data_IF_333937365423
#
_entry.id   IF_333937365423
#
_cell.length_a   1.000
_cell.length_b   1.000
_cell.length_c   1.000
_cell.angle_alpha   90.00
_cell.angle_beta   90.00
_cell.angle_gamma   90.00
#
_symmetry.space_group_name_H-M   'P 1'
#
loop_
_entity.id
_entity.type
_entity.pdbx_description
1 polymer ?
#
# COMPACT_ATOMS: atom_id res chain seq x y z
N UNK A 1 -13.12 -6.45 3.50
CA UNK A 1 -13.82 -5.84 4.97
C UNK A 1 -14.11 -6.37 5.48
N UNK A 2 -14.43 -6.86 6.93
CA UNK A 2 -15.47 -7.97 7.53
C UNK A 2 -16.42 -7.05 8.78
N UNK A 3 -17.55 -7.29 8.21
CA UNK A 3 -19.04 -7.51 8.86
C UNK A 3 -18.85 -7.91 9.77
N UNK A 4 -19.29 -7.56 11.39
CA UNK A 4 -19.17 -8.21 12.77
C UNK A 4 -20.81 -7.65 13.45
N UNK A 5 -21.50 -9.33 13.10
CA UNK A 5 -22.68 -8.23 14.08
C UNK A 5 -22.53 -9.05 15.61
N UNK A 6 -22.67 -8.29 16.67
CA UNK A 6 -22.50 -8.42 17.93
C UNK A 6 -24.14 -8.37 18.66
N UNK A 7 -24.73 -8.36 18.16
CA UNK A 7 -26.40 -8.38 18.63
C UNK A 7 -27.30 -9.55 18.34
N UNK A 8 -27.60 -10.08 19.05
CA UNK A 8 -29.04 -11.05 19.11
C UNK A 8 -29.77 -11.18 17.82
N UNK A 9 -29.48 -9.84 17.31
CA UNK A 9 -30.49 -9.77 15.87
C UNK A 9 -30.33 -9.99 14.28
N UNK A 10 -30.70 -10.49 13.43
CA UNK A 10 -30.23 -10.53 12.14
C UNK A 10 -30.62 -9.10 11.78
N UNK A 11 -28.99 -9.12 10.83
CA UNK A 11 -29.27 -7.71 10.90
C UNK A 11 -28.92 -7.44 9.10
N UNK A 12 -29.32 -6.91 8.38
CA UNK A 12 -29.32 -6.60 6.98
C UNK A 12 -28.41 -5.58 6.62
N UNK A 13 -28.20 -5.52 5.68
CA UNK A 13 -26.79 -4.79 5.38
C UNK A 13 -26.86 -3.94 3.86
N UNK A 14 -26.39 -2.68 3.47
CA UNK A 14 -25.93 -2.58 2.02
C UNK A 14 -24.69 -1.45 2.29
N UNK A 15 -23.95 -1.85 1.02
CA UNK A 15 -22.91 -0.99 0.86
C UNK A 15 -23.19 -0.15 -0.53
N UNK A 16 -22.99 1.20 -0.58
CA UNK A 16 -23.15 2.00 -1.49
C UNK A 16 -21.63 2.97 -1.66
N UNK A 17 -21.13 3.64 -2.87
CA UNK A 17 -20.35 4.00 -3.16
C UNK A 17 -20.28 4.70 -3.63
N UNK A 18 -19.52 6.30 -3.32
CA UNK A 18 -19.55 7.55 -4.53
C UNK A 18 -18.70 7.02 -5.55
N UNK A 19 -18.99 5.87 -6.34
CA UNK A 19 -17.32 5.86 -7.68
C UNK A 19 -18.13 4.41 -8.02
N UNK A 20 -19.22 3.83 -8.36
CA UNK A 20 -19.69 2.41 -8.55
C UNK A 20 -18.91 1.95 -10.07
N UNK A 21 -18.19 2.87 -11.14
CA UNK A 21 -17.97 2.19 -11.77
C UNK A 21 -16.49 1.90 -11.57
N UNK A 22 -15.70 2.30 -10.46
CA UNK A 22 -14.36 2.02 -10.01
C UNK A 22 -14.58 1.19 -9.18
N UNK A 23 -15.29 0.80 -8.59
CA UNK A 23 -15.26 -0.44 -7.55
C UNK A 23 -16.14 -1.59 -7.64
N UNK A 24 -16.37 -3.20 -7.61
CA UNK A 24 -16.58 -4.11 -7.32
C UNK A 24 -17.04 -4.20 -6.15
N UNK A 25 -18.09 -4.54 -5.69
CA UNK A 25 -18.22 -4.98 -4.14
C UNK A 25 -18.80 -6.05 -3.79
N UNK A 26 -18.79 -7.33 -3.59
CA UNK A 26 -19.55 -8.48 -3.07
C UNK A 26 -19.10 -9.38 -2.13
N UNK A 27 -20.35 -9.45 -1.07
CA UNK A 27 -21.61 -9.38 -1.37
C UNK A 27 -22.23 -7.70 -1.40
N UNK A 28 -22.53 -6.91 -2.42
CA UNK A 28 -22.60 -5.13 -1.74
C UNK A 28 -23.88 -5.27 -0.43
N UNK A 29 -24.72 -6.63 -0.64
CA UNK A 29 -26.26 -6.20 0.15
C UNK A 29 -26.46 -7.86 0.82
N UNK A 30 -27.08 -8.20 1.98
CA UNK A 30 -27.40 -9.64 2.48
C UNK A 30 -27.34 -9.59 4.04
N UNK A 31 -27.18 -10.42 4.87
CA UNK A 31 -27.96 -10.57 6.23
C UNK A 31 -26.68 -11.17 6.50
N UNK A 32 -26.71 -10.68 7.91
CA UNK A 32 -25.11 -11.23 8.86
C UNK A 32 -26.29 -11.71 10.09
N UNK A 33 -26.04 -13.19 10.35
CA UNK A 33 -26.95 -13.48 11.34
C UNK A 33 -26.08 -12.68 12.79
N UNK A 34 -26.97 -13.69 14.05
CA UNK A 34 -26.52 -12.91 15.34
C UNK A 34 -25.34 -13.16 15.20
N UNK A 35 -24.41 -12.70 16.33
CA UNK A 35 -23.13 -13.52 16.24
C UNK A 35 -22.48 -13.87 15.34
N UNK A 36 -22.16 -13.67 14.49
CA UNK A 36 -21.71 -14.05 12.93
C UNK A 36 -20.37 -12.78 12.31
N UNK A 37 -20.28 -13.16 11.38
CA UNK A 37 -19.63 -12.17 10.70
C UNK A 37 -19.36 -12.65 9.37
N UNK A 38 -19.18 -11.87 8.37
CA UNK A 38 -19.27 -11.70 6.46
C UNK A 38 -18.54 -10.78 6.15
N UNK A 39 -17.49 -11.66 5.21
CA UNK A 39 -16.78 -10.82 4.72
C UNK A 39 -16.83 -10.31 3.50
N UNK A 40 -16.83 -8.90 3.06
CA UNK A 40 -17.36 -7.77 2.22
C UNK A 40 -15.81 -8.13 1.03
N UNK A 41 -15.93 -7.96 0.40
CA UNK A 41 -14.56 -8.23 -0.76
C UNK A 41 -14.84 -6.68 -1.65
N UNK A 42 -14.00 -5.65 -1.70
CA UNK A 42 -14.25 -4.40 -2.27
C UNK A 42 -12.87 -4.27 -3.73
N UNK A 43 -13.24 -4.59 -4.82
CA UNK A 43 -11.94 -4.92 -5.18
C UNK A 43 -12.12 -3.32 -6.46
N UNK A 44 -10.94 -2.63 -6.77
CA UNK A 44 -10.83 -1.40 -7.41
C UNK A 44 -10.98 -1.71 -9.09
N UNK A 45 -11.29 -1.56 -10.13
CA UNK A 45 -10.63 -1.97 -11.27
C UNK A 45 -9.48 -0.87 -11.72
N UNK A 46 -8.98 -1.91 -12.69
CA UNK A 46 -7.20 -1.53 -12.71
C UNK A 46 -7.60 0.32 -13.49
N UNK A 47 -6.81 1.12 -13.05
CA UNK A 47 -6.51 2.08 -14.01
C UNK A 47 -5.91 2.44 -14.70
N UNK A 48 -6.14 3.23 -15.84
CA UNK A 48 -5.03 3.27 -16.97
C UNK A 48 -3.59 4.02 -16.72
N UNK A 49 -4.10 4.85 -15.96
CA UNK A 49 -3.21 6.04 -15.66
C UNK A 49 -3.20 6.44 -14.00
N UNK A 50 -2.42 7.06 -13.17
CA UNK A 50 -2.48 6.96 -11.87
C UNK A 50 -2.98 8.38 -11.50
N UNK A 51 -3.76 8.39 -10.96
CA UNK A 51 -4.80 10.06 -9.89
C UNK A 51 -3.35 10.90 -10.45
N UNK A 52 -3.46 12.30 -11.00
CA UNK A 52 -2.31 13.62 -11.01
C UNK A 52 -1.87 14.04 -9.38
N UNK A 53 -2.79 13.74 -8.66
CA UNK A 53 -2.30 13.85 -7.05
C UNK A 53 -2.38 13.13 -6.21
N UNK A 54 -2.39 11.56 -6.88
CA UNK A 54 -2.54 10.76 -5.81
C UNK A 54 -3.68 10.84 -4.80
N UNK A 55 -5.34 11.29 -4.88
CA UNK A 55 -5.79 11.91 -3.80
C UNK A 55 -6.66 10.93 -4.38
N UNK A 56 -7.62 10.59 -3.48
CA UNK A 56 -8.35 9.17 -3.80
C UNK A 56 -9.47 10.04 -2.79
N UNK A 57 -10.60 10.49 -3.49
CA UNK A 57 -11.81 11.05 -2.82
C UNK A 57 -13.39 10.18 -2.23
N UNK A 58 -12.60 9.02 -3.13
CA UNK A 58 -13.70 7.83 -3.10
C UNK A 58 -13.87 7.44 -1.32
N UNK A 59 -15.56 7.32 -1.22
CA UNK A 59 -16.05 6.85 0.16
C UNK A 59 -17.25 6.01 -0.40
N UNK A 60 -17.01 5.04 0.66
CA UNK A 60 -18.41 3.76 0.77
C UNK A 60 -19.19 4.06 2.01
N UNK A 61 -20.44 3.95 1.93
CA UNK A 61 -21.50 4.19 3.23
C UNK A 61 -22.11 2.64 3.19
N UNK A 62 -21.82 2.20 4.42
CA UNK A 62 -22.34 1.00 4.68
C UNK A 62 -23.61 1.28 5.62
N UNK A 63 -24.78 1.08 5.41
CA UNK A 63 -26.13 0.67 5.91
C UNK A 63 -26.47 -0.75 6.52
N UNK A 64 -27.05 -0.17 7.68
CA UNK A 64 -27.70 -1.63 8.23
C UNK A 64 -29.27 -1.10 9.17
N UNK A 65 -29.90 -2.36 9.24
CA UNK A 65 -31.15 -2.28 9.76
C UNK A 65 -31.55 -3.54 9.94
N UNK A 66 -32.00 -3.59 11.52
CA UNK A 66 -32.85 -4.84 11.85
C UNK A 66 -33.95 -5.16 11.57
N UNK A 67 -33.51 -6.89 10.98
CA UNK A 67 -34.49 -7.59 10.44
C UNK A 67 -35.44 -8.62 11.46
N UNK A 68 -36.27 -9.42 10.72
CA UNK A 68 -36.96 -10.88 11.31
C UNK A 68 -36.12 -12.19 10.47
N UNK A 69 -36.04 -12.54 11.56
CA UNK A 69 -35.71 -13.85 11.25
C UNK A 69 -36.16 -14.60 10.25
N UNK A 70 -35.67 -15.33 9.27
CA UNK A 70 -35.79 -16.20 7.78
C UNK A 70 -35.66 -14.93 6.77
N UNK A 71 -35.43 -13.45 7.31
CA UNK A 71 -35.21 -12.68 5.64
C UNK A 71 -33.80 -12.85 5.17
N UNK A 72 -34.01 -13.25 3.49
CA UNK A 72 -32.68 -13.42 3.01
C UNK A 72 -32.57 -12.36 2.21
N UNK A 73 -31.42 -12.21 1.12
CA UNK A 73 -30.43 -11.27 0.11
C UNK A 73 -31.59 -10.67 -0.57
N UNK A 74 -32.76 -11.82 -0.69
CA UNK A 74 -33.25 -11.04 -2.07
C UNK A 74 -34.27 -10.78 -1.47
N UNK A 75 -35.38 -10.48 -0.20
CA UNK A 75 -36.08 -9.94 0.61
C UNK A 75 -36.32 -8.54 1.17
N UNK A 76 -34.12 -8.03 0.87
CA UNK A 76 -34.13 -6.65 0.86
C UNK A 76 -34.42 -6.00 -0.01
N UNK A 77 -35.65 -4.97 0.49
CA UNK A 77 -35.48 -4.08 0.04
C UNK A 77 -34.84 -2.68 0.14
N UNK A 78 -35.22 -1.29 -0.87
CA UNK A 78 -34.27 -0.26 -0.87
C UNK A 78 -35.15 0.59 0.87
N UNK A 79 -36.51 0.48 0.74
CA UNK A 79 -37.24 0.82 1.54
C UNK A 79 -37.08 0.92 3.22
N UNK A 80 -36.24 -0.72 3.14
CA UNK A 80 -35.72 -1.26 4.78
C UNK A 80 -34.62 -0.22 5.13
N UNK A 81 -34.15 1.05 3.84
CA UNK A 81 -32.49 1.49 4.63
C UNK A 81 -33.49 2.98 4.44
N UNK A 82 -34.68 3.73 4.52
CA UNK A 82 -35.00 5.00 4.52
C UNK A 82 -35.33 4.69 5.66
N UNK A 83 -34.39 6.48 5.92
CA UNK A 83 -35.09 7.04 7.42
C UNK A 83 -36.21 7.41 7.68
N UNK A 84 -36.91 7.60 6.00
CA UNK A 84 -38.22 8.50 6.72
C UNK A 84 -39.16 7.68 6.94
N UNK A 85 -39.19 6.56 7.10
CA UNK A 85 -39.84 5.61 6.89
C UNK A 85 -40.36 4.96 8.08
N UNK A 86 -39.65 5.56 9.34
CA UNK A 86 -39.80 5.28 10.63
C UNK A 86 -38.77 4.16 11.11
N UNK A 87 -37.71 3.37 10.04
CA UNK A 87 -36.54 2.64 9.99
C UNK A 87 -35.19 3.05 11.06
N UNK A 88 -35.09 1.99 11.71
CA UNK A 88 -33.68 2.21 12.75
C UNK A 88 -32.48 2.04 11.43
N UNK A 89 -31.64 2.90 10.65
CA UNK A 89 -31.08 2.94 10.00
C UNK A 89 -29.74 3.34 10.47
N UNK A 90 -28.49 2.06 10.56
CA UNK A 90 -27.11 2.44 11.15
C UNK A 90 -26.36 2.82 10.01
N UNK A 91 -25.53 3.62 9.81
CA UNK A 91 -24.78 4.36 8.97
C UNK A 91 -22.73 4.29 9.14
N UNK A 92 -22.38 3.92 8.66
CA UNK A 92 -21.11 3.97 8.67
C UNK A 92 -20.29 4.45 7.60
N UNK A 93 -20.05 5.55 7.34
CA UNK A 93 -18.95 6.42 6.62
C UNK A 93 -17.42 5.75 6.30
N UNK A 94 -16.78 4.85 5.26
CA UNK A 94 -15.70 4.88 5.10
C UNK A 94 -15.20 5.47 3.64
N UNK A 95 -13.87 5.80 4.41
CA UNK A 95 -12.67 7.09 3.18
C UNK A 95 -11.74 6.11 2.89
N UNK A 96 -11.58 5.64 1.38
CA UNK A 96 -10.71 5.23 0.69
C UNK A 96 -9.27 6.07 0.35
N UNK A 97 -8.13 5.36 0.56
CA UNK A 97 -6.87 6.21 0.42
C UNK A 97 -6.14 5.30 -0.28
N UNK A 98 -4.96 6.08 -0.92
CA UNK A 98 -4.18 5.26 -1.46
C UNK A 98 -2.78 5.26 -0.74
N UNK A 99 -2.26 3.88 -0.20
CA UNK A 99 -0.87 4.03 0.25
C UNK A 99 0.51 3.23 -0.72
N UNK A 100 1.47 4.69 -0.54
CA UNK A 100 2.40 3.87 -1.52
C UNK A 100 2.62 2.36 -1.28
N UNK A 101 3.35 1.34 -2.33
CA UNK A 101 3.85 0.13 -1.89
C UNK A 101 5.26 -0.03 -0.46
N UNK A 102 4.79 -1.29 0.31
CA UNK A 102 6.19 -1.17 1.20
C UNK A 102 7.41 -1.18 0.63
N UNK A 103 8.07 0.08 1.15
CA UNK A 103 9.44 -0.22 0.47
C UNK A 103 10.39 -1.27 0.54
N UNK A 104 11.15 -2.14 -0.18
CA UNK A 104 11.96 -3.25 0.29
C UNK A 104 13.01 -2.53 1.23
N UNK A 105 13.19 -4.16 2.00
CA UNK A 105 14.32 -3.28 2.58
C UNK A 105 15.53 -2.98 2.47
N UNK A 106 16.45 -1.99 2.98
CA UNK A 106 17.38 -1.66 2.60
C UNK A 106 18.71 -2.14 2.70
N UNK A 107 19.50 -1.94 1.58
CA UNK A 107 20.48 -3.06 1.20
C UNK A 107 21.35 -2.95 2.54
N UNK A 108 21.70 -3.83 2.95
CA UNK A 108 22.60 -4.16 4.20
C UNK A 108 23.74 -4.47 3.61
N UNK A 109 24.70 -3.04 4.27
CA UNK A 109 26.10 -2.64 3.90
C UNK A 109 27.16 -3.87 3.82
N UNK A 110 27.48 -4.16 2.72
CA UNK A 110 28.31 -5.53 2.83
C UNK A 110 29.76 -4.71 3.50
N UNK A 111 29.78 -5.30 4.80
CA UNK A 111 30.81 -4.65 5.11
C UNK A 111 32.43 -5.60 4.45
N UNK A 112 33.15 -4.82 4.14
CA UNK A 112 34.45 -4.77 3.83
C UNK A 112 35.45 -5.11 4.60
N UNK A 113 35.44 -6.93 4.31
CA UNK A 113 36.11 -7.56 5.23
C UNK A 113 37.22 -8.03 4.45
N UNK A 114 37.99 -6.51 4.48
CA UNK A 114 39.86 -6.67 3.66
C UNK A 114 40.69 -6.73 4.88
N UNK A 115 40.21 -7.91 5.25
CA UNK A 115 41.21 -8.43 6.56
C UNK A 115 42.91 -8.51 5.57
N UNK A 116 43.96 -7.64 6.12
CA UNK A 116 44.92 -8.03 6.00
C UNK A 116 45.17 -8.74 6.43
N UNK A 117 46.14 -9.32 4.61
CA UNK A 117 46.23 -11.01 4.29
C UNK A 117 48.36 -10.96 5.08
N UNK A 118 48.94 -11.53 5.93
CA UNK A 118 50.06 -11.19 6.67
C UNK A 118 50.85 -11.41 5.43
N UNK A 119 51.58 -10.86 4.76
CA UNK A 119 52.96 -11.24 4.29
C UNK A 119 53.80 -12.39 4.13
N UNK A 120 53.94 -13.77 4.11
CA UNK A 120 54.83 -14.54 4.22
C UNK A 120 56.53 -13.99 3.94
N UNK A 121 57.13 -13.87 4.87
CA UNK A 121 58.64 -13.78 4.37
C UNK A 121 59.02 -14.39 3.56
N UNK A 122 59.90 -14.12 3.07
CA UNK A 122 60.11 -14.29 1.25
C UNK A 122 62.03 -14.60 2.09
N UNK A 123 62.73 -15.93 1.95
CA UNK A 123 64.17 -15.87 2.01
C UNK A 123 64.68 -15.93 1.17
N UNK A 124 66.09 -15.09 0.62
CA UNK A 124 67.20 -14.98 -0.36
C UNK A 124 67.36 -15.90 -0.95
N UNK A 125 67.57 -15.90 -2.45
CA UNK A 125 68.61 -16.03 -3.05
C UNK A 125 68.16 -15.51 -4.83
N UNK A 126 69.64 -15.22 -5.49
CA UNK A 126 69.08 -13.88 -6.58
C UNK A 126 69.66 -14.69 -7.58
N UNK A 127 69.15 -14.25 -8.87
CA UNK A 127 70.21 -13.98 -9.97
C UNK A 127 69.75 -13.00 -10.84
N UNK A 128 69.95 -11.95 -11.75
CA UNK A 128 69.96 -10.68 -12.51
C UNK A 128 69.29 -11.44 -13.68
N UNK A 129 68.09 -10.83 -14.63
CA UNK A 129 68.57 -9.74 -15.68
C UNK A 129 67.04 -9.72 -16.21
N UNK A 130 66.90 -8.06 -16.34
CA UNK A 130 66.51 -7.48 -17.94
C UNK A 130 65.04 -7.51 -17.91
N UNK A 131 64.65 -5.86 -17.81
CA UNK A 131 63.75 -5.02 -18.67
C UNK A 131 61.81 -5.76 -18.63
N UNK A 132 60.82 -5.01 -18.53
CA UNK A 132 60.83 -3.58 -18.82
C UNK A 132 59.04 -3.38 -18.34
N UNK A 133 58.46 -2.80 -17.63
CA UNK A 133 57.65 -1.34 -18.20
C UNK A 133 56.56 -1.14 -17.75
N UNK A 134 55.99 0.32 -17.14
CA UNK A 134 55.17 0.78 -16.97
C UNK A 134 53.95 0.39 -15.52
N UNK A 135 54.28 1.39 -14.66
CA UNK A 135 53.39 2.40 -14.72
C UNK A 135 53.41 2.68 -12.46
N UNK A 136 53.26 3.92 -12.48
CA UNK A 136 52.03 4.58 -11.30
C UNK A 136 52.47 5.92 -11.02
N UNK A 137 52.12 7.13 -11.70
CA UNK A 137 51.96 8.86 -11.17
C UNK A 137 50.64 8.95 -11.80
N UNK A 138 49.44 8.78 -10.49
CA UNK A 138 48.68 9.77 -10.23
C UNK A 138 48.91 10.64 -9.03
N UNK A 139 49.50 11.66 -9.21
CA UNK A 139 49.48 12.34 -8.13
C UNK A 139 48.49 13.71 -8.18
N UNK A 140 47.59 14.26 -7.72
CA UNK A 140 47.06 14.82 -6.76
C UNK A 140 46.66 16.27 -7.30
N UNK A 141 45.64 17.10 -7.22
CA UNK A 141 45.31 18.42 -7.28
C UNK A 141 44.85 19.02 -8.38
N UNK A 142 43.63 19.92 -8.01
CA UNK A 142 42.85 21.10 -8.10
C UNK A 142 41.47 21.65 -8.77
N UNK A 143 41.04 21.56 -7.64
CA UNK A 143 39.84 22.87 -7.39
C UNK A 143 40.25 24.13 -7.93
N UNK A 144 39.39 25.21 -8.07
CA UNK A 144 38.15 25.07 -8.01
C UNK A 144 38.00 26.17 -9.38
N UNK A 145 36.18 25.83 -10.05
CA UNK A 145 36.29 27.45 -10.35
C UNK A 145 34.77 27.36 -10.77
N UNK A 146 34.11 28.70 -9.82
CA UNK A 146 32.94 29.60 -9.62
C UNK A 146 32.21 29.57 -11.26
N UNK A 147 31.04 29.18 -11.35
CA UNK A 147 30.09 30.47 -11.85
C UNK A 147 28.23 30.43 -11.20
N UNK A 148 28.42 31.48 -10.92
CA UNK A 148 26.83 31.89 -10.49
C UNK A 148 25.70 32.00 -11.40
N UNK A 149 24.83 32.31 -11.37
CA UNK A 149 23.85 33.14 -11.74
C UNK A 149 22.47 32.95 -11.03
N UNK A 150 21.67 33.91 -11.00
CA UNK A 150 20.45 34.29 -10.17
C UNK A 150 19.30 34.33 -11.02
N UNK A 151 18.06 33.22 -10.68
CA UNK A 151 16.76 34.36 -10.45
C UNK A 151 16.05 34.71 -11.66
N UNK A 152 14.53 34.86 -11.24
CA UNK A 152 13.16 35.52 -11.85
C UNK A 152 12.76 35.48 -13.25
N UNK A 153 11.07 35.51 -12.89
CA UNK A 153 10.15 35.59 -12.19
C UNK A 153 9.00 34.87 -12.08
#
# INVERSE_FOLDING_TARGET
MQLSNKSNNYVAFKVKTTNPKKYCVRPNTGVVMPHSSCDVIVTMQAQKEAPPDMQCRDKFLLQSVVVSPGVTAKDITPEMFNKESGNQVDECKLRVSYVPPPQPPSPVREGSEEGSSPRASVSDNGTVNQTSEFNTVSKAFGEPQENSSEVVY
#
